data_IF_905303605842
#
_entry.id   IF_905303605842
#
_cell.length_a   1.000
_cell.length_b   1.000
_cell.length_c   1.000
_cell.angle_alpha   90.00
_cell.angle_beta   90.00
_cell.angle_gamma   90.00
#
_symmetry.space_group_name_H-M   'P 1'
#
loop_
_entity.id
_entity.type
_entity.pdbx_description
1 polymer ?
#
# COMPACT_ATOMS: atom_id res chain seq x y z
N UNK A 1 27.35 27.26 -24.06
CA UNK A 1 27.07 26.24 -25.16
C UNK A 1 25.65 25.27 -24.75
N UNK A 2 24.42 25.10 -25.93
CA UNK A 2 23.42 24.81 -25.50
C UNK A 2 23.65 23.25 -25.40
N UNK A 3 23.23 22.72 -24.08
CA UNK A 3 23.35 21.15 -24.33
C UNK A 3 21.75 20.36 -24.56
N UNK A 4 21.77 20.26 -25.82
CA UNK A 4 21.07 19.28 -26.62
C UNK A 4 20.22 18.05 -25.46
N UNK A 5 19.47 18.79 -24.72
CA UNK A 5 18.26 17.44 -24.04
C UNK A 5 17.60 17.22 -25.16
N UNK A 6 18.47 15.16 -25.63
CA UNK A 6 17.18 14.47 -26.45
C UNK A 6 17.20 13.39 -25.41
N UNK A 7 15.91 12.80 -24.65
CA UNK A 7 15.56 12.23 -24.89
C UNK A 7 14.48 11.77 -23.87
N UNK A 8 13.11 11.82 -24.40
CA UNK A 8 11.55 12.07 -23.83
C UNK A 8 12.04 11.34 -21.95
N UNK A 9 12.27 11.53 -20.93
CA UNK A 9 12.36 10.98 -19.71
C UNK A 9 10.70 10.82 -19.08
N UNK A 10 10.20 10.13 -19.80
CA UNK A 10 8.54 10.38 -19.03
C UNK A 10 8.71 9.62 -17.51
N UNK A 11 9.60 9.09 -16.96
CA UNK A 11 9.84 9.31 -15.61
C UNK A 11 11.17 9.20 -14.60
N UNK A 12 10.78 9.71 -13.14
CA UNK A 12 12.53 10.51 -12.63
C UNK A 12 12.70 8.63 -12.21
N UNK A 13 13.99 8.96 -12.02
CA UNK A 13 14.69 7.59 -11.38
C UNK A 13 14.56 7.65 -10.16
N UNK A 14 14.05 6.58 -9.89
CA UNK A 14 13.85 6.01 -8.00
C UNK A 14 15.00 6.71 -7.22
N UNK A 15 16.33 6.54 -7.99
CA UNK A 15 17.47 6.61 -7.74
C UNK A 15 17.64 8.44 -7.32
N UNK A 16 16.83 9.53 -7.92
CA UNK A 16 17.36 10.63 -8.41
C UNK A 16 16.99 11.38 -6.72
N UNK A 17 16.44 10.71 -5.61
CA UNK A 17 16.55 11.01 -4.33
C UNK A 17 18.24 11.34 -3.69
N UNK A 18 19.36 10.06 -3.99
CA UNK A 18 20.52 10.13 -4.18
C UNK A 18 20.95 11.34 -4.47
N UNK A 19 20.89 11.82 -5.72
CA UNK A 19 21.47 13.13 -6.76
C UNK A 19 22.18 13.67 -5.70
N UNK A 20 23.20 14.03 -6.16
CA UNK A 20 24.66 15.25 -5.63
C UNK A 20 24.69 14.64 -3.94
N UNK A 21 24.71 13.31 -3.59
CA UNK A 21 24.92 12.39 -2.44
C UNK A 21 25.95 11.82 -2.80
N UNK A 22 27.24 11.57 -2.44
CA UNK A 22 28.56 10.61 -2.05
C UNK A 22 27.69 9.55 -1.55
N UNK A 23 27.42 8.54 -2.23
CA UNK A 23 27.04 7.07 -2.12
C UNK A 23 27.94 6.20 -1.55
N UNK A 24 28.49 5.35 -0.34
CA UNK A 24 29.16 4.57 -0.85
C UNK A 24 28.77 3.41 -1.74
N UNK A 25 29.73 2.34 -2.48
CA UNK A 25 29.00 1.67 -3.00
C UNK A 25 28.61 0.14 -2.76
N UNK A 26 27.61 -0.61 -2.96
CA UNK A 26 27.18 -1.57 -2.72
C UNK A 26 27.99 -2.91 -2.73
N UNK A 27 28.13 -3.40 -1.12
CA UNK A 27 28.64 -4.88 -1.53
C UNK A 27 27.94 -5.72 -2.49
N UNK A 28 29.16 -6.59 -3.42
CA UNK A 28 28.42 -7.86 -4.18
C UNK A 28 28.13 -9.22 -3.14
N UNK A 29 28.78 -9.11 -2.34
CA UNK A 29 28.72 -10.30 -1.76
C UNK A 29 27.35 -11.21 -0.95
N UNK A 30 27.19 -12.14 -0.17
CA UNK A 30 25.98 -12.76 0.03
C UNK A 30 26.36 -12.75 1.53
N UNK A 31 24.80 -12.29 2.37
CA UNK A 31 24.83 -12.94 3.43
C UNK A 31 25.01 -14.45 4.01
N UNK A 32 24.83 -14.58 5.25
CA UNK A 32 24.96 -16.08 5.54
C UNK A 32 24.36 -16.81 5.02
N UNK A 33 22.91 -16.45 4.96
CA UNK A 33 21.97 -17.72 4.08
C UNK A 33 22.41 -17.94 2.98
N UNK A 34 23.25 -17.57 2.08
CA UNK A 34 24.56 -18.00 0.92
C UNK A 34 23.48 -17.23 -0.31
N UNK A 35 21.99 -16.84 -0.04
CA UNK A 35 21.51 -16.20 -1.05
C UNK A 35 21.19 -14.74 -1.04
N UNK A 36 20.73 -14.07 -0.28
CA UNK A 36 20.32 -12.77 0.02
C UNK A 36 21.69 -11.79 -0.25
N UNK A 37 21.79 -10.84 -0.78
CA UNK A 37 22.89 -9.82 -0.80
C UNK A 37 23.62 -8.84 0.39
N UNK A 38 24.20 -8.87 0.55
CA UNK A 38 25.28 -8.63 1.66
C UNK A 38 24.56 -6.64 1.29
N UNK A 39 24.27 -6.46 1.95
CA UNK A 39 23.16 -4.34 1.79
C UNK A 39 24.32 -3.90 2.39
N UNK A 40 25.43 -3.98 3.59
CA UNK A 40 26.59 -3.14 4.14
C UNK A 40 25.95 -3.46 5.53
N UNK A 41 26.30 -2.36 6.54
CA UNK A 41 25.81 -2.63 7.78
C UNK A 41 24.34 -1.94 8.12
N UNK A 42 23.62 -2.82 8.99
CA UNK A 42 22.86 -2.76 9.77
C UNK A 42 21.97 -1.85 11.28
N UNK A 43 21.66 -0.87 11.01
CA UNK A 43 21.21 -0.24 12.44
C UNK A 43 20.53 -1.78 12.79
N UNK A 44 19.59 -1.67 14.13
CA UNK A 44 18.82 -2.72 14.91
C UNK A 44 17.29 -1.47 14.44
N UNK A 45 17.22 -0.43 14.50
CA UNK A 45 16.22 0.30 14.18
C UNK A 45 15.80 0.38 12.38
N UNK A 46 14.54 0.16 12.00
CA UNK A 46 14.26 0.57 10.74
C UNK A 46 15.22 2.06 10.04
N UNK A 47 15.82 2.08 8.99
CA UNK A 47 16.43 3.21 9.02
C UNK A 47 15.42 4.05 7.75
N UNK A 48 14.74 3.60 6.99
CA UNK A 48 13.78 4.23 6.28
C UNK A 48 12.61 4.84 7.15
N UNK A 49 13.13 6.29 6.48
CA UNK A 49 10.97 7.09 7.14
C UNK A 49 9.99 6.64 6.40
N UNK A 50 10.24 5.72 5.19
CA UNK A 50 8.73 5.15 4.93
C UNK A 50 8.40 4.11 5.89
N UNK A 51 8.79 3.52 7.08
CA UNK A 51 8.26 2.70 8.26
C UNK A 51 7.35 3.99 8.40
N UNK A 52 7.73 5.53 8.67
CA UNK A 52 6.54 6.48 9.34
C UNK A 52 5.89 7.25 8.78
N UNK A 53 6.26 7.55 7.13
CA UNK A 53 5.31 7.96 5.89
C UNK A 53 5.33 7.91 4.53
N UNK A 54 4.25 7.97 4.10
CA UNK A 54 4.47 7.66 2.86
C UNK A 54 5.30 8.58 2.10
N UNK A 55 6.15 7.86 1.19
CA UNK A 55 6.85 8.90 0.00
C UNK A 55 6.18 9.58 -0.77
N UNK A 56 6.52 10.72 -0.59
CA UNK A 56 5.57 11.43 -2.13
C UNK A 56 5.94 10.86 -3.49
N UNK A 57 4.85 11.11 -4.23
CA UNK A 57 3.95 12.03 -4.08
C UNK A 57 2.46 11.60 -3.61
N UNK A 58 2.35 10.52 -2.70
CA UNK A 58 1.34 10.14 -1.59
C UNK A 58 1.35 11.31 -1.02
N UNK A 59 -0.30 11.79 -0.24
CA UNK A 59 -0.65 12.87 0.19
C UNK A 59 -0.08 12.67 1.68
N UNK A 60 0.31 13.74 2.45
CA UNK A 60 0.53 13.84 3.41
C UNK A 60 -0.86 13.89 4.72
N UNK A 61 -0.29 12.96 5.82
CA UNK A 61 -1.83 12.05 6.63
C UNK A 61 -2.56 13.64 6.63
N UNK A 62 -2.22 14.81 6.87
CA UNK A 62 -3.04 15.90 7.38
C UNK A 62 -4.12 16.49 6.28
N UNK A 63 -3.50 15.99 5.16
CA UNK A 63 -4.63 16.05 3.67
C UNK A 63 -4.94 15.51 3.48
N UNK A 64 -5.71 14.32 4.04
CA UNK A 64 -6.37 13.03 3.46
C UNK A 64 -5.95 11.72 4.18
N UNK A 65 -6.38 10.93 3.77
CA UNK A 65 -6.12 9.56 3.67
C UNK A 65 -5.38 9.13 2.37
N UNK A 66 -4.52 8.05 2.39
CA UNK A 66 -3.26 7.72 1.77
C UNK A 66 -3.66 6.56 0.87
N UNK A 67 -4.51 5.73 1.07
CA UNK A 67 -5.08 4.87 0.24
C UNK A 67 -6.53 4.25 0.60
N UNK A 68 -7.73 3.84 -0.49
CA UNK A 68 -9.11 3.96 -0.26
C UNK A 68 -9.14 2.30 -0.35
N UNK A 69 -9.12 1.38 -0.06
CA UNK A 69 -9.06 0.07 0.17
C UNK A 69 -10.91 -0.15 -0.25
N UNK A 70 -11.19 -0.54 -1.49
CA UNK A 70 -12.66 -1.02 -2.15
C UNK A 70 -12.38 -2.46 -2.55
N UNK A 71 -13.13 -2.97 -1.22
CA UNK A 71 -13.91 -4.92 -1.25
C UNK A 71 -14.85 -4.78 -1.67
N UNK A 72 -14.46 -5.01 -2.96
CA UNK A 72 -15.94 -5.91 -3.98
C UNK A 72 -16.28 -7.28 -3.66
N UNK A 73 -17.62 -7.54 -3.48
CA UNK A 73 -18.54 -8.88 -3.89
C UNK A 73 -19.55 -8.77 -4.73
N UNK A 74 -19.63 -10.06 -4.90
CA UNK A 74 -20.93 -10.38 -6.25
C UNK A 74 -22.07 -10.65 -5.55
N UNK A 75 -23.30 -9.53 -6.46
CA UNK A 75 -24.71 -9.47 -5.38
C UNK A 75 -25.45 -10.92 -6.00
N UNK A 76 -25.46 -11.49 -6.81
CA UNK A 76 -25.76 -12.55 -7.12
C UNK A 76 -24.94 -13.93 -6.69
N UNK A 77 -24.12 -13.48 -5.70
CA UNK A 77 -23.68 -14.78 -5.20
C UNK A 77 -23.54 -14.61 -3.41
N UNK A 78 -24.72 -15.29 -2.98
CA UNK A 78 -24.94 -15.03 -1.31
C UNK A 78 -24.31 -15.46 -0.82
N UNK A 79 -23.10 -16.41 -1.00
CA UNK A 79 -22.02 -16.54 0.05
C UNK A 79 -20.70 -15.41 0.06
N UNK A 80 -20.65 -14.92 -1.21
CA UNK A 80 -19.75 -14.24 -1.25
C UNK A 80 -20.72 -12.82 -0.47
N UNK A 81 -22.01 -12.16 -0.48
CA UNK A 81 -22.42 -11.70 -0.04
C UNK A 81 -22.19 -11.35 1.62
N UNK A 82 -22.79 -12.66 1.89
CA UNK A 82 -22.62 -13.03 3.39
C UNK A 82 -21.13 -12.86 4.05
N UNK A 83 -20.03 -13.23 3.26
CA UNK A 83 -18.65 -13.54 3.55
C UNK A 83 -18.14 -12.05 3.78
N UNK A 84 -18.60 -10.81 2.99
CA UNK A 84 -18.19 -9.49 2.62
C UNK A 84 -18.59 -9.00 3.90
N UNK A 85 -20.44 -9.17 4.58
CA UNK A 85 -20.77 -8.44 5.80
C UNK A 85 -19.95 -9.24 6.58
N UNK A 86 -19.37 -10.33 7.21
CA UNK A 86 -18.54 -10.92 8.14
C UNK A 86 -17.41 -10.47 7.71
N UNK A 87 -16.99 -9.76 6.96
CA UNK A 87 -15.78 -9.27 6.65
C UNK A 87 -15.62 -7.76 6.80
N UNK A 88 -16.26 -6.88 6.45
CA UNK A 88 -16.83 -5.72 7.15
C UNK A 88 -16.71 -5.58 8.36
N UNK A 89 -17.30 -6.78 9.29
CA UNK A 89 -17.77 -6.70 10.66
C UNK A 89 -16.29 -7.08 11.30
N UNK A 90 -15.98 -7.88 11.26
CA UNK A 90 -14.36 -8.01 11.30
C UNK A 90 -13.31 -7.04 11.13
N UNK A 91 -12.73 -6.53 10.04
CA UNK A 91 -12.34 -5.21 9.92
C UNK A 91 -12.68 -4.17 10.98
N UNK A 92 -13.81 -4.30 11.18
CA UNK A 92 -14.09 -2.93 12.51
C UNK A 92 -14.30 -3.16 13.87
N UNK A 93 -13.81 -4.95 14.15
CA UNK A 93 -13.39 -5.25 15.53
C UNK A 93 -11.87 -5.23 15.10
N UNK A 94 -11.53 -5.29 14.40
CA UNK A 94 -9.65 -5.50 14.41
C UNK A 94 -9.09 -4.16 14.52
N UNK A 95 -9.50 -3.17 13.73
CA UNK A 95 -8.91 -2.22 13.11
C UNK A 95 -9.99 -1.08 13.53
N UNK A 96 -10.85 -1.06 14.77
CA UNK A 96 -11.37 0.48 15.28
C UNK A 96 -11.29 1.86 14.84
N UNK A 97 -9.40 2.00 14.61
CA UNK A 97 -9.11 3.26 14.55
C UNK A 97 -9.23 3.70 13.38
N UNK A 98 -9.75 2.78 12.20
CA UNK A 98 -9.12 2.87 10.72
C UNK A 98 -10.35 3.49 10.21
N UNK A 99 -10.62 4.29 9.26
CA UNK A 99 -11.78 4.72 8.30
C UNK A 99 -12.64 4.14 7.76
N UNK A 100 -13.91 3.22 8.52
CA UNK A 100 -14.00 2.26 7.87
C UNK A 100 -15.75 2.88 7.52
N UNK A 101 -16.08 2.82 6.39
CA UNK A 101 -17.20 3.48 5.87
C UNK A 101 -18.49 2.08 5.92
N UNK A 102 -19.81 2.87 5.22
CA UNK A 102 -20.76 1.75 5.51
C UNK A 102 -20.50 0.29 4.06
N UNK A 103 -21.39 -0.36 4.27
CA UNK A 103 -21.59 -1.52 2.87
C UNK A 103 -22.38 -0.93 2.33
N UNK A 104 -22.30 -1.37 1.23
CA UNK A 104 -23.30 -0.97 0.01
C UNK A 104 -23.37 -2.01 -0.73
N UNK A 105 -24.63 -2.55 -0.76
CA UNK A 105 -25.49 -3.21 -1.62
C UNK A 105 -25.81 -3.27 -3.05
N UNK A 106 -25.12 -2.28 -3.29
CA UNK A 106 -25.53 -1.65 -5.33
C UNK A 106 -24.28 -0.86 -5.66
N UNK A 107 -23.76 -0.71 -6.69
CA UNK A 107 -22.66 0.31 -7.59
C UNK A 107 -23.07 1.47 -6.86
N UNK A 108 -21.94 2.22 -6.51
CA UNK A 108 -21.85 3.76 -6.19
C UNK A 108 -20.90 4.33 -6.79
N UNK A 109 -21.16 5.82 -7.17
CA UNK A 109 -19.81 6.40 -7.84
C UNK A 109 -19.00 5.19 -9.48
N UNK A 110 -17.96 5.49 -9.18
CA UNK A 110 -16.73 5.14 -10.33
C UNK A 110 -17.30 3.59 -9.94
N UNK A 111 -17.56 2.97 -8.85
CA UNK A 111 -17.69 1.33 -8.40
C UNK A 111 -19.05 0.64 -8.75
N UNK A 112 -18.44 -0.36 -9.90
CA UNK A 112 -19.36 -0.99 -11.03
C UNK A 112 -20.20 -2.35 -10.02
N UNK A 113 -20.00 -2.56 -8.93
CA UNK A 113 -20.21 -3.82 -8.15
C UNK A 113 -20.70 -3.19 -6.79
N UNK A 114 -21.47 -3.34 -5.97
CA UNK A 114 -21.33 -3.69 -4.15
C UNK A 114 -20.01 -3.74 -4.28
N UNK A 115 -19.66 -3.10 -2.83
CA UNK A 115 -18.68 -2.95 -1.85
C UNK A 115 -18.91 -2.27 -0.81
N UNK A 116 -17.57 -2.54 0.18
CA UNK A 116 -17.50 -1.54 0.86
C UNK A 116 -16.38 -0.83 1.27
N UNK A 117 -15.50 0.23 1.41
CA UNK A 117 -14.16 0.87 1.41
C UNK A 117 -13.45 1.41 2.73
N UNK A 118 -12.31 0.78 2.85
CA UNK A 118 -11.76 1.57 4.30
C UNK A 118 -10.54 2.34 3.90
N UNK A 119 -10.51 2.79 4.94
CA UNK A 119 -9.37 3.99 4.61
C UNK A 119 -8.32 4.35 5.67
N UNK A 120 -6.63 4.01 5.05
CA UNK A 120 -5.88 4.04 6.10
C UNK A 120 -4.84 5.06 5.15
N UNK A 121 -3.95 5.72 6.58
CA UNK A 121 -3.34 6.78 6.74
C UNK A 121 -2.01 6.70 6.88
N UNK A 122 -1.25 5.62 7.81
CA UNK A 122 -0.31 5.46 7.65
C UNK A 122 0.06 3.94 7.06
N UNK A 123 1.79 4.10 6.51
CA UNK A 123 2.71 2.90 6.50
C UNK A 123 2.24 1.72 6.90
N UNK A 124 2.09 1.91 8.07
CA UNK A 124 1.78 0.84 8.87
C UNK A 124 0.22 0.35 9.07
N UNK A 125 -0.68 1.04 9.23
CA UNK A 125 -2.07 0.80 8.64
C UNK A 125 -2.43 0.02 7.80
N UNK A 126 -1.46 0.33 6.17
CA UNK A 126 -1.87 0.00 4.86
C UNK A 126 -1.33 -0.85 4.93
N UNK A 127 0.30 -1.78 5.45
CA UNK A 127 0.45 -2.56 5.43
C UNK A 127 -0.09 -3.45 6.30
N UNK A 128 -0.71 -3.66 7.44
CA UNK A 128 -1.77 -4.07 8.30
C UNK A 128 -2.77 -4.75 7.39
N UNK A 129 -3.43 -3.63 7.11
CA UNK A 129 -4.74 -3.83 6.42
C UNK A 129 -4.45 -5.01 5.04
N UNK A 130 -3.24 -4.48 3.97
CA UNK A 130 -3.10 -5.16 3.36
C UNK A 130 -2.82 -6.85 3.23
N UNK A 131 -2.04 -7.04 4.57
CA UNK A 131 -1.64 -8.43 5.28
C UNK A 131 -2.90 -9.43 5.47
N UNK A 132 -3.53 -8.77 6.30
CA UNK A 132 -5.12 -8.71 7.10
C UNK A 132 -5.58 -9.27 6.10
N UNK A 133 -6.14 -8.57 4.94
CA UNK A 133 -7.01 -9.31 3.19
C UNK A 133 -5.97 -9.86 2.74
N UNK A 134 -5.27 -10.05 2.57
CA UNK A 134 -4.42 -11.18 1.68
C UNK A 134 -4.45 -12.39 2.63
N UNK A 135 -4.99 -12.96 3.32
CA UNK A 135 -5.76 -14.10 4.41
C UNK A 135 -6.81 -14.03 4.41
N UNK A 136 -7.46 -13.24 4.93
CA UNK A 136 -9.34 -12.67 4.87
C UNK A 136 -9.79 -12.49 3.93
N UNK A 137 -9.65 -11.76 3.11
CA UNK A 137 -10.59 -11.71 1.85
C UNK A 137 -11.41 -12.67 1.39
N UNK A 138 -10.79 -14.23 1.38
CA UNK A 138 -11.59 -15.66 1.00
C UNK A 138 -12.16 -14.77 -0.73
N UNK A 139 -13.15 -15.14 -1.44
CA UNK A 139 -13.76 -15.06 -2.40
C UNK A 139 -13.82 -13.57 -3.01
N UNK A 140 -13.46 -12.74 -2.08
CA UNK A 140 -13.61 -11.26 -2.28
C UNK A 140 -12.30 -10.70 -3.49
N UNK A 141 -12.57 -9.84 -4.02
CA UNK A 141 -11.67 -9.12 -4.76
C UNK A 141 -11.75 -7.65 -4.17
N UNK A 142 -10.80 -7.04 -4.00
CA UNK A 142 -10.08 -5.98 -3.62
C UNK A 142 -9.37 -4.50 -4.36
N UNK A 143 -9.21 -3.18 -4.38
CA UNK A 143 -8.90 -2.14 -5.03
C UNK A 143 -8.08 -1.49 -4.06
N UNK A 144 -6.76 -1.05 -4.19
CA UNK A 144 -6.29 0.04 -2.97
C UNK A 144 -5.63 1.23 -4.02
#
# INVERSE_FOLDING_TARGET
MSANLTFSQKYLSPLAVYDGQQLTELPTGFNSDGKSLDNGPRSQEPSSECYKQHPAPIRAIKEGNSFDFHIYYHPGNADETKYAKELHERIRREFPEMRIYKFWDRPVGPHPVPMFEVNTFTPIETGALFGFLTVWRGPLSWVA
#
